data_IF_374276440391
#
_entry.id   IF_374276440391
#
_cell.length_a   1.000
_cell.length_b   1.000
_cell.length_c   1.000
_cell.angle_alpha   90.00
_cell.angle_beta   90.00
_cell.angle_gamma   90.00
#
_symmetry.space_group_name_H-M   'P 1'
#
loop_
_entity.id
_entity.type
_entity.pdbx_description
1 polymer ?
#
# COMPACT_ATOMS: atom_id res chain seq x y z
N UNK A 1 50.50 -58.61 23.49
CA UNK A 1 50.96 -57.70 22.80
C UNK A 1 49.72 -56.82 21.66
N UNK A 2 49.02 -57.16 20.61
CA UNK A 2 48.01 -56.73 19.88
C UNK A 2 46.98 -56.13 20.44
N UNK A 3 46.22 -57.05 21.23
CA UNK A 3 45.25 -56.60 22.06
C UNK A 3 45.09 -55.68 22.96
N UNK A 4 46.19 -55.64 23.83
CA UNK A 4 47.21 -54.62 24.68
C UNK A 4 46.39 -52.86 23.66
N UNK A 5 47.27 -53.09 22.79
CA UNK A 5 47.32 -52.26 21.83
C UNK A 5 46.33 -51.67 21.33
N UNK A 6 45.32 -52.37 21.38
CA UNK A 6 43.70 -51.95 20.40
C UNK A 6 42.75 -51.81 21.99
N UNK A 7 43.37 -51.55 23.36
CA UNK A 7 42.43 -51.58 24.53
C UNK A 7 43.39 -49.93 25.01
N UNK A 8 44.15 -49.92 24.60
CA UNK A 8 44.98 -48.41 24.76
C UNK A 8 44.83 -47.33 23.81
N UNK A 9 44.46 -47.86 22.63
CA UNK A 9 43.60 -46.67 21.62
C UNK A 9 42.30 -46.55 21.71
N UNK A 10 41.58 -47.47 22.29
CA UNK A 10 40.27 -47.29 22.76
C UNK A 10 40.16 -45.98 24.01
N UNK A 11 40.96 -46.31 24.88
CA UNK A 11 41.10 -45.23 25.45
C UNK A 11 41.25 -43.71 25.35
N UNK A 12 41.93 -43.93 24.43
CA UNK A 12 42.65 -42.87 24.09
C UNK A 12 41.55 -42.02 23.25
N UNK A 13 40.74 -42.78 22.35
CA UNK A 13 39.58 -42.52 21.62
C UNK A 13 38.37 -41.25 22.31
N UNK A 14 38.47 -41.98 24.03
CA UNK A 14 37.58 -41.38 24.43
C UNK A 14 37.92 -39.97 24.89
N UNK A 15 38.97 -39.69 24.76
CA UNK A 15 39.93 -38.22 25.27
C UNK A 15 40.34 -37.43 24.18
N UNK A 16 39.94 -37.72 23.08
CA UNK A 16 40.15 -37.07 21.60
C UNK A 16 39.42 -35.96 21.74
N UNK A 17 39.58 -34.61 21.49
CA UNK A 17 39.52 -33.47 21.46
C UNK A 17 39.75 -32.78 19.90
N UNK A 18 39.32 -32.11 19.21
CA UNK A 18 39.65 -31.50 18.37
C UNK A 18 38.79 -29.78 18.83
N UNK A 19 39.91 -28.73 18.54
CA UNK A 19 39.50 -27.24 18.92
C UNK A 19 39.61 -26.86 17.66
N UNK A 20 39.25 -27.33 16.66
CA UNK A 20 38.99 -26.56 15.14
C UNK A 20 38.91 -27.86 13.51
N UNK A 21 38.47 -27.16 12.60
CA UNK A 21 38.09 -28.31 11.70
C UNK A 21 39.44 -28.64 10.82
N UNK A 22 40.94 -28.50 11.27
CA UNK A 22 41.61 -28.54 10.77
C UNK A 22 42.74 -29.68 11.91
N UNK A 23 42.65 -29.63 13.32
CA UNK A 23 42.52 -30.39 14.09
C UNK A 23 42.01 -31.55 14.11
N UNK A 24 40.57 -31.53 13.64
CA UNK A 24 40.08 -32.88 13.37
C UNK A 24 40.34 -33.52 11.92
N UNK A 25 40.70 -33.02 10.58
CA UNK A 25 41.22 -33.30 10.03
C UNK A 25 42.34 -34.39 9.99
N UNK A 26 43.33 -33.63 11.09
CA UNK A 26 44.72 -34.35 11.28
C UNK A 26 44.65 -35.48 12.24
N UNK A 27 43.45 -35.37 12.70
CA UNK A 27 42.91 -36.67 13.71
C UNK A 27 42.28 -37.88 12.90
N UNK A 28 41.78 -37.61 11.56
CA UNK A 28 40.74 -38.59 10.86
C UNK A 28 42.05 -39.08 10.02
N UNK A 29 43.25 -38.27 9.55
CA UNK A 29 44.50 -38.63 9.12
C UNK A 29 45.20 -39.59 9.68
N UNK A 30 45.29 -39.32 11.01
CA UNK A 30 46.44 -40.01 11.98
C UNK A 30 45.59 -41.18 12.18
N UNK A 31 44.43 -41.24 12.29
CA UNK A 31 43.80 -42.70 13.30
C UNK A 31 43.08 -43.54 11.30
N UNK A 32 42.12 -43.28 10.51
CA UNK A 32 41.64 -43.29 10.05
C UNK A 32 42.08 -43.78 8.72
N UNK A 33 43.10 -42.64 7.70
CA UNK A 33 43.73 -42.81 7.01
C UNK A 33 44.45 -43.94 6.01
N UNK A 34 45.03 -44.39 4.87
CA UNK A 34 45.67 -45.15 4.31
C UNK A 34 46.68 -45.71 5.10
N UNK A 35 47.41 -45.08 5.67
CA UNK A 35 48.65 -45.13 6.60
C UNK A 35 48.44 -44.71 7.90
N UNK A 36 47.10 -44.88 8.29
CA UNK A 36 46.72 -44.63 9.75
C UNK A 36 46.70 -45.66 10.56
N UNK A 37 46.73 -45.69 12.23
CA UNK A 37 47.06 -46.43 12.82
C UNK A 37 46.30 -47.94 12.75
N UNK A 38 44.63 -47.35 12.57
CA UNK A 38 43.72 -48.30 12.51
C UNK A 38 44.47 -49.30 10.80
N UNK A 39 44.69 -49.17 9.96
CA UNK A 39 45.60 -49.67 8.75
C UNK A 39 46.57 -50.51 9.29
N UNK A 40 47.58 -49.79 9.87
CA UNK A 40 48.43 -50.69 10.09
C UNK A 40 48.12 -51.69 11.30
N UNK A 41 47.17 -51.83 12.30
CA UNK A 41 46.44 -52.73 13.08
C UNK A 41 45.82 -53.99 11.86
N UNK A 42 45.51 -53.63 11.13
CA UNK A 42 44.50 -54.38 10.08
C UNK A 42 45.58 -55.28 9.55
N UNK A 43 46.81 -54.81 9.47
CA UNK A 43 48.12 -54.95 8.41
C UNK A 43 48.65 -56.42 8.91
N UNK A 44 48.84 -56.11 10.57
CA UNK A 44 49.01 -56.74 11.66
C UNK A 44 48.16 -57.90 11.77
N UNK A 45 46.93 -58.02 11.47
CA UNK A 45 45.58 -59.04 11.86
C UNK A 45 46.65 -60.09 11.17
N UNK A 46 47.21 -60.30 10.05
CA UNK A 46 47.29 -61.04 8.87
C UNK A 46 47.74 -62.04 9.52
N UNK A 47 48.79 -61.52 10.91
CA UNK A 47 50.23 -62.66 11.28
C UNK A 47 49.60 -63.12 12.55
N UNK A 48 48.14 -62.79 12.89
CA UNK A 48 47.54 -63.41 14.02
C UNK A 48 47.08 -64.95 13.97
N UNK A 49 47.34 -66.14 14.89
CA UNK A 49 46.78 -67.57 15.00
C UNK A 49 45.34 -67.14 15.42
N UNK A 50 45.14 -68.70 14.04
CA UNK A 50 43.66 -68.56 13.81
C UNK A 50 42.85 -68.81 15.01
N UNK A 51 43.18 -69.41 16.35
CA UNK A 51 42.16 -69.08 17.63
C UNK A 51 41.65 -67.95 18.27
N UNK A 52 43.12 -67.06 17.70
CA UNK A 52 43.16 -64.98 18.75
C UNK A 52 42.09 -64.49 17.11
N UNK A 53 41.86 -64.78 15.77
CA UNK A 53 41.59 -63.83 15.08
C UNK A 53 40.22 -63.42 15.08
N UNK A 54 39.08 -64.02 15.73
CA UNK A 54 37.82 -63.84 16.05
C UNK A 54 37.57 -62.81 17.20
N UNK A 55 38.32 -63.12 17.95
CA UNK A 55 38.37 -61.85 19.28
C UNK A 55 39.04 -60.34 19.25
N UNK A 56 40.24 -60.26 18.22
CA UNK A 56 40.91 -59.10 18.03
C UNK A 56 39.95 -58.91 16.70
N UNK A 57 39.56 -59.73 15.89
CA UNK A 57 38.83 -58.95 14.66
C UNK A 57 37.45 -58.02 15.17
N UNK A 58 37.14 -58.91 16.69
CA UNK A 58 35.75 -58.37 17.16
C UNK A 58 36.26 -56.35 17.58
N UNK A 59 37.21 -56.78 18.32
CA UNK A 59 38.34 -55.19 19.02
C UNK A 59 38.67 -54.33 18.28
N UNK A 60 38.82 -54.44 17.17
CA UNK A 60 39.21 -54.24 16.07
C UNK A 60 38.21 -53.29 14.85
N UNK A 61 37.14 -54.14 15.25
CA UNK A 61 35.98 -53.43 14.65
C UNK A 61 35.01 -52.41 15.20
N UNK A 62 35.31 -52.55 16.74
CA UNK A 62 35.09 -51.82 17.40
C UNK A 62 35.58 -50.47 18.04
N UNK A 63 36.87 -50.53 17.61
CA UNK A 63 37.64 -49.05 17.59
C UNK A 63 37.68 -48.33 16.66
N UNK A 64 37.48 -49.13 15.48
CA UNK A 64 36.87 -48.38 14.30
C UNK A 64 35.63 -47.52 13.96
N UNK A 65 34.82 -48.30 14.88
CA UNK A 65 33.05 -47.55 15.41
C UNK A 65 33.87 -46.31 16.07
N UNK A 66 33.80 -46.88 16.92
CA UNK A 66 34.41 -45.57 18.49
C UNK A 66 34.77 -44.68 17.69
N UNK A 67 36.06 -44.65 17.09
CA UNK A 67 36.38 -43.26 16.23
C UNK A 67 35.75 -43.32 15.37
N UNK A 68 34.69 -43.70 14.46
CA UNK A 68 34.31 -42.49 13.20
C UNK A 68 32.94 -42.22 14.32
N UNK A 69 32.49 -42.47 15.05
CA UNK A 69 31.35 -41.97 15.94
C UNK A 69 32.15 -40.85 16.77
N UNK A 70 33.27 -40.85 17.46
CA UNK A 70 33.61 -39.56 18.34
C UNK A 70 34.34 -38.84 17.13
N UNK A 71 34.75 -39.02 15.80
CA UNK A 71 34.86 -38.03 14.92
C UNK A 71 34.01 -37.49 14.32
N UNK A 72 32.14 -37.74 14.30
CA UNK A 72 31.32 -37.24 13.79
C UNK A 72 30.88 -36.47 14.71
N UNK A 73 30.68 -36.97 16.41
CA UNK A 73 30.54 -35.75 16.87
C UNK A 73 31.39 -34.95 17.58
N UNK A 74 32.89 -34.74 17.28
CA UNK A 74 33.54 -33.65 17.26
C UNK A 74 33.10 -32.64 15.73
N UNK A 75 32.83 -33.20 14.65
CA UNK A 75 32.42 -32.45 13.77
C UNK A 75 31.07 -31.64 13.56
N UNK A 76 30.30 -32.53 14.43
CA UNK A 76 29.07 -31.74 14.82
C UNK A 76 29.00 -30.66 15.95
N UNK A 77 29.93 -30.82 16.45
CA UNK A 77 30.27 -30.14 17.68
C UNK A 77 31.00 -28.69 17.33
N UNK A 78 31.90 -28.89 16.19
CA UNK A 78 32.35 -27.73 15.72
C UNK A 78 31.25 -26.94 14.57
N UNK A 79 30.54 -27.53 13.91
CA UNK A 79 29.46 -27.39 12.57
C UNK A 79 28.59 -26.40 13.32
N UNK A 80 28.36 -26.39 15.06
CA UNK A 80 27.33 -25.70 15.51
C UNK A 80 27.93 -24.53 16.07
N UNK A 81 28.88 -24.16 16.18
CA UNK A 81 29.38 -22.96 16.20
C UNK A 81 29.53 -21.42 15.90
N UNK A 82 29.65 -22.00 14.18
CA UNK A 82 30.34 -21.04 13.22
C UNK A 82 29.17 -19.95 12.75
N UNK A 83 27.98 -20.02 13.86
CA UNK A 83 26.74 -18.54 13.51
C UNK A 83 26.52 -17.73 14.54
N UNK A 84 27.68 -17.27 15.05
CA UNK A 84 27.21 -16.04 16.05
C UNK A 84 27.31 -14.81 15.39
N UNK A 85 26.05 -14.63 14.91
CA UNK A 85 25.91 -13.40 14.30
C UNK A 85 25.27 -12.29 15.76
N UNK A 86 26.13 -12.10 16.45
CA UNK A 86 25.52 -11.28 17.57
C UNK A 86 25.63 -10.24 17.67
N UNK A 87 26.04 -9.25 16.37
CA UNK A 87 26.58 -8.17 16.10
C UNK A 87 25.76 -7.24 15.64
N UNK A 88 24.87 -8.20 15.29
CA UNK A 88 23.92 -7.09 14.46
C UNK A 88 22.93 -6.55 15.03
N UNK A 89 22.39 -5.19 14.96
CA UNK A 89 21.75 -4.36 15.43
C UNK A 89 20.44 -4.37 14.48
N UNK A 90 19.52 -5.39 15.10
CA UNK A 90 18.03 -5.15 14.19
C UNK A 90 17.40 -4.67 14.06
N UNK A 91 17.66 -3.50 15.38
CA UNK A 91 16.83 -2.40 14.81
C UNK A 91 17.07 -0.80 14.25
N UNK A 92 18.60 -1.40 13.62
CA UNK A 92 19.09 0.00 12.79
C UNK A 92 18.34 0.27 11.75
N UNK A 93 17.89 1.55 11.61
CA UNK A 93 17.11 2.34 10.41
C UNK A 93 17.72 1.45 9.17
N UNK A 94 17.32 1.23 8.11
CA UNK A 94 17.83 0.50 6.54
C UNK A 94 17.86 1.80 5.84
N UNK A 95 18.81 1.46 5.13
CA UNK A 95 19.04 2.72 3.84
C UNK A 95 17.84 3.29 3.41
N UNK A 96 17.71 4.85 3.73
CA UNK A 96 16.41 5.53 3.22
C UNK A 96 15.84 4.80 1.90
N UNK A 97 14.40 4.58 1.88
CA UNK A 97 13.80 3.81 1.21
C UNK A 97 12.78 5.49 1.26
N UNK A 98 12.73 5.39 -0.28
CA UNK A 98 12.12 6.93 -0.58
C UNK A 98 10.62 6.21 -0.92
N UNK A 99 9.23 6.52 -0.04
CA UNK A 99 8.10 6.01 -0.21
C UNK A 99 7.30 7.28 -0.80
N UNK A 100 6.83 7.36 -1.79
CA UNK A 100 5.72 7.99 -2.60
C UNK A 100 4.52 8.56 -1.48
N UNK A 101 4.31 9.98 -1.77
CA UNK A 101 3.43 10.06 -1.57
C UNK A 101 2.05 10.37 -2.17
N UNK A 102 1.05 10.05 -1.81
CA UNK A 102 -0.17 11.09 -2.81
C UNK A 102 -0.98 12.20 -2.60
N UNK A 103 -1.35 13.47 -3.54
CA UNK A 103 -1.57 14.46 -3.63
C UNK A 103 -3.15 14.60 -2.63
N UNK A 104 -2.84 15.64 -1.96
CA UNK A 104 -3.74 15.64 -1.16
C UNK A 104 -5.42 16.00 -1.41
N UNK A 105 -5.40 16.32 -2.68
CA UNK A 105 -6.44 16.39 -3.96
C UNK A 105 -6.76 14.97 -4.17
N UNK A 106 -6.37 14.08 -4.68
CA UNK A 106 -6.62 13.28 -5.24
C UNK A 106 -6.96 11.92 -3.89
N UNK A 107 -6.40 12.13 -2.87
CA UNK A 107 -7.24 11.24 -1.28
C UNK A 107 -8.49 12.18 -1.15
N UNK A 108 -8.66 13.19 -1.08
CA UNK A 108 -9.96 13.50 -0.82
C UNK A 108 -11.03 13.63 -2.06
N UNK A 109 -10.54 13.27 -3.51
CA UNK A 109 -11.44 13.25 -4.63
C UNK A 109 -11.63 11.95 -4.24
N UNK A 110 -10.74 10.82 -4.34
CA UNK A 110 -10.71 9.46 -3.90
C UNK A 110 -12.34 9.08 -2.58
N UNK A 111 -12.29 9.88 -1.37
CA UNK A 111 -12.87 9.73 -0.51
C UNK A 111 -14.20 10.47 -0.96
N UNK A 112 -14.28 11.44 -1.44
CA UNK A 112 -15.48 11.47 -2.12
C UNK A 112 -16.23 10.75 -3.38
N UNK A 113 -15.35 10.22 -3.73
CA UNK A 113 -15.86 9.03 -5.32
C UNK A 113 -16.50 8.02 -4.04
N UNK A 114 -15.75 7.17 -3.17
CA UNK A 114 -16.03 6.26 -2.13
C UNK A 114 -17.45 6.10 -1.18
N UNK A 115 -18.01 7.71 -0.81
CA UNK A 115 -18.85 7.76 -0.48
C UNK A 115 -20.29 7.60 -1.18
N UNK A 116 -20.01 8.39 -2.28
CA UNK A 116 -21.18 8.73 -3.21
C UNK A 116 -21.47 6.81 -4.02
N UNK A 117 -20.06 6.23 -4.30
CA UNK A 117 -20.10 4.45 -5.06
C UNK A 117 -21.16 3.89 -4.22
N UNK A 118 -20.83 3.95 -2.30
CA UNK A 118 -21.90 3.41 -1.38
C UNK A 118 -23.26 3.46 -1.65
N UNK A 119 -23.76 4.87 -2.29
CA UNK A 119 -24.79 5.41 -2.46
C UNK A 119 -25.46 5.04 -4.24
N UNK A 120 -24.84 4.30 -4.63
CA UNK A 120 -24.63 3.65 -6.15
C UNK A 120 -24.76 4.73 -7.02
N UNK A 121 -23.65 5.30 -7.23
CA UNK A 121 -23.54 6.29 -8.08
C UNK A 121 -22.25 5.88 -9.15
N UNK A 122 -22.72 5.70 -10.08
CA UNK A 122 -21.37 5.57 -11.29
C UNK A 122 -20.45 6.85 -11.58
N UNK A 123 -18.92 6.78 -11.52
CA UNK A 123 -18.01 7.28 -12.53
C UNK A 123 -18.32 8.12 -13.81
N UNK A 124 -18.62 9.01 -14.20
CA UNK A 124 -18.80 9.52 -15.52
C UNK A 124 -17.65 10.66 -15.58
N UNK A 125 -16.75 10.55 -16.65
CA UNK A 125 -15.67 11.37 -16.97
C UNK A 125 -16.27 12.08 -18.54
N UNK A 126 -15.36 13.03 -19.08
CA UNK A 126 -15.71 13.74 -20.17
C UNK A 126 -14.35 14.94 -20.48
N UNK A 127 -13.79 15.54 -21.68
CA UNK A 127 -13.24 15.99 -21.64
C UNK A 127 -13.20 17.67 -21.09
N UNK A 128 -11.91 17.99 -21.27
CA UNK A 128 -11.63 19.60 -20.37
C UNK A 128 -11.73 20.94 -21.40
N UNK A 129 -11.97 20.38 -22.92
CA UNK A 129 -12.02 21.60 -23.76
C UNK A 129 -13.10 20.90 -24.06
N UNK A 130 -14.32 21.97 -23.89
CA UNK A 130 -15.50 21.81 -24.22
C UNK A 130 -16.09 22.46 -25.72
N UNK A 131 -17.06 22.64 -26.38
CA UNK A 131 -17.98 23.63 -27.33
C UNK A 131 -19.01 24.42 -25.85
N UNK A 132 -19.31 24.89 -26.46
CA UNK A 132 -20.46 26.15 -25.66
C UNK A 132 -21.66 25.19 -25.59
N UNK A 133 -22.02 24.60 -26.52
CA UNK A 133 -23.39 23.70 -26.19
C UNK A 133 -23.07 23.14 -24.97
N UNK A 134 -22.50 22.21 -24.71
CA UNK A 134 -22.47 21.37 -23.20
C UNK A 134 -22.03 21.93 -22.04
N UNK A 135 -21.09 22.55 -22.10
CA UNK A 135 -21.17 24.08 -21.23
C UNK A 135 -22.03 24.78 -20.61
N UNK A 136 -22.60 25.66 -21.85
CA UNK A 136 -23.56 26.63 -21.59
C UNK A 136 -25.12 26.40 -22.00
N UNK A 137 -25.04 25.84 -23.18
CA UNK A 137 -26.35 26.29 -23.94
C UNK A 137 -27.37 24.94 -23.74
N UNK A 138 -27.14 23.80 -23.27
CA UNK A 138 -27.93 22.58 -22.97
C UNK A 138 -28.31 22.97 -20.87
N UNK A 139 -27.18 23.70 -20.68
CA UNK A 139 -27.61 23.68 -18.80
C UNK A 139 -28.20 25.59 -18.76
N UNK A 140 -29.18 25.79 -19.95
CA UNK A 140 -30.49 26.68 -19.87
C UNK A 140 -29.33 27.95 -19.26
N UNK A 141 -28.16 28.48 -19.74
CA UNK A 141 -27.31 29.50 -19.92
C UNK A 141 -28.04 30.60 -20.84
N UNK A 142 -28.29 31.58 -20.64
CA UNK A 142 -28.63 33.01 -22.03
C UNK A 142 -27.33 32.67 -22.36
N UNK A 143 -27.38 33.74 -24.07
CA UNK A 143 -26.24 34.04 -24.56
C UNK A 143 -25.41 35.42 -23.77
N UNK A 144 -26.65 35.86 -23.47
CA UNK A 144 -25.92 37.18 -22.64
C UNK A 144 -25.55 36.74 -20.96
N UNK A 145 -25.76 35.72 -20.58
CA UNK A 145 -25.36 35.70 -19.38
C UNK A 145 -23.67 35.92 -19.26
N UNK A 146 -23.70 36.55 -18.26
CA UNK A 146 -22.18 36.79 -17.23
C UNK A 146 -20.85 35.26 -17.30
N UNK A 147 -21.57 34.13 -17.32
CA UNK A 147 -20.67 33.29 -16.99
C UNK A 147 -20.11 32.56 -18.72
N UNK A 148 -20.66 33.24 -20.07
CA UNK A 148 -20.04 32.98 -20.93
C UNK A 148 -19.37 34.15 -21.26
N UNK A 149 -18.91 35.43 -20.68
CA UNK A 149 -18.16 36.53 -20.71
C UNK A 149 -16.55 35.88 -20.72
N UNK A 150 -16.18 36.45 -21.90
CA UNK A 150 -14.69 36.16 -22.16
C UNK A 150 -13.70 36.61 -20.36
N UNK A 151 -13.98 37.56 -19.42
CA UNK A 151 -13.69 37.90 -18.17
C UNK A 151 -14.04 36.71 -17.40
N UNK A 152 -14.99 35.61 -17.29
CA UNK A 152 -14.83 34.48 -16.65
C UNK A 152 -14.60 33.37 -17.14
N UNK A 153 -14.19 32.85 -18.60
CA UNK A 153 -13.87 31.75 -19.08
C UNK A 153 -12.82 31.87 -20.01
N UNK A 154 -11.98 30.54 -20.31
CA UNK A 154 -10.89 30.85 -20.99
C UNK A 154 -11.70 29.97 -22.54
N UNK A 155 -11.01 31.04 -23.75
CA UNK A 155 -11.36 30.22 -25.17
C UNK A 155 -10.40 30.00 -25.31
N UNK A 156 -10.38 28.57 -25.94
CA UNK A 156 -9.36 28.20 -26.92
C UNK A 156 -9.57 28.48 -28.54
N UNK A 157 -10.62 28.93 -29.00
CA UNK A 157 -10.51 29.22 -30.27
C UNK A 157 -12.10 30.01 -30.08
N UNK A 158 -12.34 31.36 -31.32
CA UNK A 158 -13.66 31.68 -31.33
C UNK A 158 -14.17 31.36 -32.50
N UNK A 159 -15.83 31.17 -32.53
CA UNK A 159 -16.24 30.35 -33.95
C UNK A 159 -15.82 29.26 -34.55
N UNK A 160 -16.05 28.00 -34.51
CA UNK A 160 -17.41 27.68 -33.00
C UNK A 160 -16.57 28.05 -31.55
N UNK A 161 -16.89 28.28 -30.63
CA UNK A 161 -17.00 28.91 -29.27
C UNK A 161 -16.19 27.35 -28.64
N UNK A 162 -14.91 27.77 -28.34
CA UNK A 162 -14.24 26.43 -27.83
C UNK A 162 -13.86 26.86 -26.28
N UNK A 163 -14.38 26.15 -25.40
CA UNK A 163 -13.72 26.88 -23.71
C UNK A 163 -13.39 25.59 -23.58
N UNK A 164 -12.38 25.82 -22.71
CA UNK A 164 -12.06 25.17 -21.34
C UNK A 164 -13.24 25.23 -20.27
N UNK A 165 -13.73 24.26 -19.87
CA UNK A 165 -14.78 23.99 -19.42
C UNK A 165 -14.68 24.47 -17.65
N UNK A 166 -15.77 25.40 -17.11
CA UNK A 166 -15.60 26.18 -16.24
C UNK A 166 -16.55 25.38 -15.28
N UNK A 167 -17.45 24.07 -15.67
CA UNK A 167 -17.96 22.90 -14.74
C UNK A 167 -17.95 22.17 -15.17
N UNK A 168 -18.08 20.87 -14.29
CA UNK A 168 -18.32 19.60 -14.82
C UNK A 168 -19.47 19.13 -15.07
N UNK A 169 -20.83 19.93 -15.01
CA UNK A 169 -21.86 20.01 -15.70
C UNK A 169 -21.93 19.33 -17.17
N UNK A 170 -20.73 19.71 -18.02
CA UNK A 170 -20.42 19.00 -19.27
C UNK A 170 -20.67 17.85 -19.70
N UNK A 171 -20.22 17.10 -18.38
CA UNK A 171 -20.30 15.61 -18.78
C UNK A 171 -21.99 15.02 -18.14
N UNK A 172 -22.61 15.87 -17.31
CA UNK A 172 -24.07 15.68 -17.05
C UNK A 172 -24.37 15.52 -18.67
N UNK A 173 -24.14 16.71 -19.39
CA UNK A 173 -25.06 16.95 -20.19
C UNK A 173 -25.16 15.47 -21.45
N UNK A 174 -23.59 15.51 -21.66
CA UNK A 174 -23.07 14.34 -22.44
C UNK A 174 -23.80 12.61 -22.01
N UNK A 175 -23.67 12.72 -20.84
CA UNK A 175 -24.27 11.49 -20.34
C UNK A 175 -25.93 11.44 -20.37
N UNK A 176 -26.48 12.57 -20.60
CA UNK A 176 -28.09 12.72 -20.76
C UNK A 176 -28.16 12.62 -22.40
N UNK A 177 -27.21 12.85 -22.96
CA UNK A 177 -27.58 12.81 -24.80
C UNK A 177 -27.68 11.19 -25.13
N UNK A 178 -27.05 10.44 -24.22
CA UNK A 178 -26.39 9.07 -25.03
C UNK A 178 -27.23 7.83 -23.94
N UNK A 179 -27.88 8.63 -22.42
CA UNK A 179 -28.27 7.52 -21.28
C UNK A 179 -29.92 7.68 -21.13
N UNK A 180 -30.58 7.23 -21.06
CA UNK A 180 -31.92 7.39 -20.58
C UNK A 180 -32.20 7.11 -18.83
N UNK A 181 -32.77 7.64 -18.43
CA UNK A 181 -33.24 7.71 -17.15
C UNK A 181 -33.28 5.69 -16.42
N UNK A 182 -33.13 5.29 -15.35
CA UNK A 182 -32.58 6.30 -14.23
C UNK A 182 -30.65 6.52 -14.36
N UNK A 183 -30.44 7.79 -14.07
CA UNK A 183 -29.18 7.92 -14.19
C UNK A 183 -28.83 7.97 -12.56
N UNK A 184 -27.40 7.79 -12.49
CA UNK A 184 -26.68 8.39 -10.88
C UNK A 184 -25.38 8.33 -11.25
N UNK A 185 -24.87 9.47 -11.48
CA UNK A 185 -23.56 9.62 -12.19
C UNK A 185 -22.69 10.38 -11.15
N UNK A 186 -21.32 10.27 -10.84
CA UNK A 186 -20.56 11.46 -10.24
C UNK A 186 -19.36 12.29 -11.13
N UNK A 187 -19.23 13.13 -11.42
CA UNK A 187 -18.41 13.67 -12.30
C UNK A 187 -17.73 14.83 -11.82
N UNK A 188 -16.04 14.19 -11.25
CA UNK A 188 -15.13 14.59 -10.85
C UNK A 188 -14.01 15.41 -11.80
N UNK A 189 -13.70 15.93 -11.73
CA UNK A 189 -12.87 16.68 -12.55
C UNK A 189 -12.29 18.16 -12.76
N UNK A 190 -11.10 18.53 -13.33
CA UNK A 190 -10.76 19.67 -13.30
C UNK A 190 -11.53 20.81 -14.15
N UNK A 191 -11.47 22.02 -13.75
CA UNK A 191 -12.43 23.07 -14.12
C UNK A 191 -11.71 24.08 -14.21
N UNK A 192 -11.63 25.35 -15.33
CA UNK A 192 -10.89 26.67 -15.32
C UNK A 192 -11.77 27.94 -15.28
N UNK A 193 -11.37 28.35 -14.52
CA UNK A 193 -12.00 30.04 -14.50
C UNK A 193 -10.89 31.53 -14.59
N UNK A 194 -11.02 32.20 -15.51
CA UNK A 194 -10.19 32.99 -15.04
C UNK A 194 -10.85 34.28 -14.79
N UNK A 195 -10.06 33.84 -13.22
CA UNK A 195 -10.15 34.89 -11.92
C UNK A 195 -8.29 35.00 -11.65
N UNK A 196 -8.33 35.95 -10.84
CA UNK A 196 -6.96 36.20 -10.65
C UNK A 196 -6.62 35.60 -9.64
N UNK A 197 -5.32 35.31 -9.66
CA UNK A 197 -5.34 33.87 -8.35
C UNK A 197 -4.39 34.82 -7.35
N UNK A 198 -5.57 34.08 -6.24
CA UNK A 198 -5.29 34.24 -4.46
C UNK A 198 -4.21 33.59 -3.85
N UNK A 199 -4.63 33.58 -2.43
CA UNK A 199 -4.97 32.45 -1.32
C UNK A 199 -5.74 31.67 -1.53
N UNK A 200 -6.88 32.14 -1.94
CA UNK A 200 -7.92 31.54 -2.08
C UNK A 200 -8.64 31.15 -3.78
N UNK A 201 -8.14 31.60 -4.64
CA UNK A 201 -8.55 31.66 -6.13
C UNK A 201 -7.42 30.99 -6.86
N UNK A 202 -7.79 30.27 -7.73
CA UNK A 202 -6.94 29.38 -8.64
C UNK A 202 -7.12 29.72 -10.03
N UNK A 203 -6.98 29.62 -11.01
CA UNK A 203 -7.15 29.48 -12.71
C UNK A 203 -8.14 28.16 -12.84
N UNK A 204 -7.43 27.12 -12.39
CA UNK A 204 -8.04 26.06 -12.23
C UNK A 204 -8.16 25.44 -11.33
N UNK A 205 -9.09 24.46 -10.83
CA UNK A 205 -9.39 24.14 -9.63
C UNK A 205 -9.96 22.55 -9.67
N UNK A 206 -10.58 21.55 -8.88
CA UNK A 206 -11.12 20.52 -9.06
C UNK A 206 -12.45 20.46 -8.55
N UNK A 207 -13.19 20.43 -9.13
CA UNK A 207 -14.96 19.66 -8.70
C UNK A 207 -15.27 18.92 -8.70
N UNK A 208 -16.26 18.58 -7.83
CA UNK A 208 -16.74 17.03 -7.82
C UNK A 208 -18.43 17.32 -8.14
N UNK A 209 -19.34 16.71 -9.25
CA UNK A 209 -20.67 16.93 -9.24
C UNK A 209 -21.11 15.92 -9.52
N UNK A 210 -22.81 15.78 -8.86
CA UNK A 210 -23.81 14.46 -8.51
C UNK A 210 -24.58 14.76 -9.68
N UNK A 211 -25.10 13.99 -10.23
CA UNK A 211 -26.81 13.98 -10.95
C UNK A 211 -27.44 12.76 -10.94
N UNK A 212 -28.38 12.96 -10.00
CA UNK A 212 -29.36 11.80 -10.36
C UNK A 212 -30.72 12.15 -10.95
N UNK A 213 -31.23 11.01 -11.81
CA UNK A 213 -32.39 11.59 -12.53
C UNK A 213 -33.20 10.12 -12.29
N UNK A 214 -34.45 9.94 -11.63
CA UNK A 214 -35.23 8.91 -11.89
C UNK A 214 -36.69 9.11 -11.48
N UNK A 215 -37.85 8.62 -11.46
CA UNK A 215 -38.83 8.68 -11.48
C UNK A 215 -39.18 8.92 -9.41
N UNK A 216 -40.10 9.79 -9.26
CA UNK A 216 -40.48 10.33 -8.14
C UNK A 216 -39.35 10.72 -6.98
N UNK A 217 -37.87 11.60 -7.59
CA UNK A 217 -37.09 12.48 -6.84
C UNK A 217 -37.34 13.58 -6.72
N UNK A 218 -37.07 14.24 -5.11
CA UNK A 218 -37.57 14.68 -4.81
C UNK A 218 -36.49 15.67 -3.96
N UNK A 219 -36.71 16.88 -3.75
CA UNK A 219 -35.69 17.68 -2.93
C UNK A 219 -35.53 17.19 -1.56
N UNK A 220 -36.50 16.01 -1.04
CA UNK A 220 -36.21 15.83 0.65
C UNK A 220 -34.69 14.51 0.12
N UNK A 221 -35.37 13.78 -1.27
CA UNK A 221 -33.85 12.83 -1.69
C UNK A 221 -32.55 13.85 -1.13
N UNK A 222 -32.62 14.91 -2.40
CA UNK A 222 -31.46 15.63 -2.14
C UNK A 222 -31.07 15.64 -1.00
N UNK A 223 -31.91 16.38 -0.29
CA UNK A 223 -31.23 17.34 1.36
C UNK A 223 -30.53 15.82 1.94
N UNK A 224 -31.22 14.60 2.05
CA UNK A 224 -31.21 13.20 2.74
C UNK A 224 -29.41 13.05 2.41
N UNK A 225 -29.06 12.93 0.63
CA UNK A 225 -28.20 12.54 -0.04
C UNK A 225 -27.09 13.71 0.63
N UNK A 226 -27.32 15.15 0.72
CA UNK A 226 -26.29 15.39 1.08
C UNK A 226 -26.05 15.55 2.85
N UNK A 227 -27.09 15.32 3.19
CA UNK A 227 -26.71 14.99 4.95
C UNK A 227 -25.92 13.94 4.93
N UNK A 228 -25.92 12.80 3.99
CA UNK A 228 -25.30 11.71 4.48
C UNK A 228 -24.23 11.79 3.59
N UNK A 229 -23.87 12.76 2.81
CA UNK A 229 -22.52 13.05 2.97
C UNK A 229 -21.67 13.86 3.30
N UNK A 230 -22.42 14.96 3.86
CA UNK A 230 -22.02 15.77 5.01
C UNK A 230 -21.13 14.80 6.60
N UNK A 231 -22.34 14.11 6.55
CA UNK A 231 -21.61 13.30 7.85
C UNK A 231 -20.55 12.28 7.80
N UNK A 232 -20.90 11.49 6.43
CA UNK A 232 -19.45 10.50 6.27
C UNK A 232 -17.81 11.26 5.94
N UNK A 233 -17.89 12.78 5.10
CA UNK A 233 -16.72 13.43 4.67
C UNK A 233 -16.36 14.12 6.37
N UNK A 234 -17.07 14.60 7.25
CA UNK A 234 -16.58 15.63 8.36
C UNK A 234 -17.33 15.09 9.31
N UNK A 235 -17.65 13.85 9.69
CA UNK A 235 -18.09 13.18 10.71
C UNK A 235 -19.49 12.97 11.35
N UNK A 236 -20.03 12.36 11.98
CA UNK A 236 -21.76 12.12 12.72
C UNK A 236 -22.56 12.95 13.07
N UNK A 237 -22.00 14.13 13.49
CA UNK A 237 -22.24 15.44 14.20
C UNK A 237 -22.56 16.29 13.63
N UNK A 238 -22.18 16.13 12.32
CA UNK A 238 -21.95 17.53 11.12
C UNK A 238 -23.87 17.98 10.74
N UNK A 239 -23.80 19.10 10.91
CA UNK A 239 -25.47 19.84 10.44
C UNK A 239 -25.19 20.15 9.30
N UNK A 240 -25.91 20.11 7.95
CA UNK A 240 -26.32 21.39 7.25
C UNK A 240 -26.97 22.41 7.35
N UNK A 241 -26.77 23.04 6.72
CA UNK A 241 -27.78 24.56 6.45
C UNK A 241 -28.51 24.19 5.18
N UNK A 242 -28.97 24.72 4.53
CA UNK A 242 -29.64 24.73 2.60
C UNK A 242 -30.35 26.21 2.97
N UNK A 243 -29.29 26.76 1.81
CA UNK A 243 -30.12 28.37 1.45
C UNK A 243 -30.52 28.65 0.01
N UNK A 244 -31.39 29.08 0.04
CA UNK A 244 -32.15 29.36 -1.36
C UNK A 244 -30.99 30.02 -1.96
N UNK A 245 -30.55 29.63 -3.42
CA UNK A 245 -29.69 30.23 -4.28
C UNK A 245 -30.41 30.25 -5.50
N UNK A 246 -29.58 30.31 -6.54
CA UNK A 246 -29.81 30.82 -8.02
C UNK A 246 -29.14 29.93 -8.99
N UNK A 247 -29.11 28.72 -9.75
CA UNK A 247 -28.68 28.28 -11.03
C UNK A 247 -29.38 28.22 -11.90
N UNK A 248 -29.35 28.50 -13.30
CA UNK A 248 -29.89 28.06 -14.64
C UNK A 248 -30.22 27.11 -14.97
N UNK A 249 -30.08 25.74 -14.60
CA UNK A 249 -29.91 24.19 -14.72
C UNK A 249 -30.92 23.90 -13.33
N UNK A 250 -31.52 24.30 -12.34
CA UNK A 250 -32.27 24.28 -11.29
C UNK A 250 -33.26 24.84 -11.07
N UNK A 251 -34.71 24.50 -10.40
CA UNK A 251 -35.47 25.14 -10.07
C UNK A 251 -36.48 23.75 -8.90
N UNK A 252 -36.20 24.13 -7.80
CA UNK A 252 -35.73 24.93 -7.19
C UNK A 252 -34.38 24.90 -6.55
N UNK A 253 -33.35 26.01 -6.66
CA UNK A 253 -31.96 25.99 -6.34
C UNK A 253 -31.51 25.88 -4.98
N UNK A 254 -30.39 25.49 -4.38
CA UNK A 254 -30.18 26.29 -3.05
C UNK A 254 -28.78 25.70 -2.88
N UNK A 255 -27.68 26.84 -2.31
CA UNK A 255 -26.31 26.39 -1.42
C UNK A 255 -26.68 25.76 0.01
N UNK A 256 -25.37 24.83 -0.42
CA UNK A 256 -25.14 24.08 1.70
C UNK A 256 -24.27 24.83 2.19
N UNK A 257 -24.03 24.78 3.24
CA UNK A 257 -23.23 25.21 4.04
C UNK A 257 -23.04 23.90 5.29
N UNK A 258 -21.86 23.46 6.03
CA UNK A 258 -21.73 22.60 7.16
C UNK A 258 -21.45 23.35 8.89
N UNK A 259 -21.76 22.87 9.75
CA UNK A 259 -21.02 23.12 10.41
C UNK A 259 -19.78 23.25 10.85
N UNK A 260 -19.02 24.34 11.14
CA UNK A 260 -17.57 24.28 11.12
C UNK A 260 -17.28 22.97 12.36
N UNK A 261 -16.63 22.55 11.46
CA UNK A 261 -15.71 21.19 12.71
C UNK A 261 -14.58 21.98 13.92
N UNK A 262 -14.21 22.68 13.59
CA UNK A 262 -13.00 23.33 13.84
C UNK A 262 -13.25 24.04 15.37
N UNK A 263 -14.71 24.58 15.38
CA UNK A 263 -15.16 25.33 16.24
C UNK A 263 -16.37 24.96 16.56
N UNK A 264 -16.90 23.81 16.37
CA UNK A 264 -18.46 23.21 16.77
C UNK A 264 -19.87 23.86 16.48
N UNK A 265 -18.90 24.59 15.48
CA UNK A 265 -20.49 26.09 15.37
C UNK A 265 -20.35 27.68 16.37
N UNK A 266 -19.50 27.82 17.30
CA UNK A 266 -18.80 28.42 18.30
C UNK A 266 -19.00 30.06 17.51
N UNK A 267 -18.12 29.88 16.19
CA UNK A 267 -17.46 30.80 15.39
C UNK A 267 -15.93 30.90 15.42
N UNK A 268 -14.68 30.76 14.69
CA UNK A 268 -13.44 31.10 14.40
C UNK A 268 -13.07 31.90 13.26
N UNK A 269 -11.71 31.82 13.25
CA UNK A 269 -11.87 33.06 12.12
C UNK A 269 -11.47 32.47 10.62
N UNK A 270 -11.80 31.11 10.52
CA UNK A 270 -11.81 29.88 8.98
C UNK A 270 -13.19 30.16 8.79
N UNK A 271 -14.21 29.89 9.86
CA UNK A 271 -16.37 30.31 9.36
C UNK A 271 -16.13 31.61 9.33
N UNK A 272 -15.69 32.84 9.72
CA UNK A 272 -15.47 33.96 9.88
C UNK A 272 -16.77 34.04 10.88
N UNK A 273 -16.33 33.71 12.08
CA UNK A 273 -17.08 34.19 13.14
C UNK A 273 -19.07 33.82 12.79
N UNK A 274 -19.36 32.78 11.59
CA UNK A 274 -20.39 32.44 11.50
C UNK A 274 -21.00 31.09 11.93
N UNK A 275 -19.91 30.48 12.24
CA UNK A 275 -20.01 28.97 12.44
C UNK A 275 -20.45 27.80 11.29
N UNK A 276 -20.92 28.55 10.00
CA UNK A 276 -21.13 27.99 9.21
C UNK A 276 -20.21 28.18 7.78
N UNK A 277 -19.75 26.72 7.23
CA UNK A 277 -19.16 27.00 6.24
C UNK A 277 -19.49 26.44 4.90
N UNK A 278 -19.40 27.09 4.17
CA UNK A 278 -20.28 26.57 2.43
C UNK A 278 -19.52 25.53 1.90
N UNK A 279 -20.05 24.68 1.20
CA UNK A 279 -19.28 23.69 0.65
C UNK A 279 -19.54 23.01 -0.82
N UNK A 280 -21.14 23.32 -1.03
CA UNK A 280 -21.92 23.09 -2.33
C UNK A 280 -22.71 24.13 -2.73
N UNK A 281 -23.40 23.93 -3.59
CA UNK A 281 -24.07 24.74 -4.59
C UNK A 281 -24.75 23.47 -5.60
#
# INVERSE_FOLDING_TARGET
>A
MIQEKIQSLLSEVAGLQASDAKALEELRIKYLSKKGIVNELMGEFRNVAPEQKREIGMKLNELKTALQDKLNELRENLATQEDDHSDIDLTRTPYPIALGTRHPLSIVKNEIIDIFSRLGFSMADGPEVEDDWHVFSSMNFAEDHPARDMQDTFFVEQHPDIVLRTHTSSVQSRVMEHTQPPIRVICPGRVYRNEAISARAHCFFHQVEGLYIDKDVSFTDLKQVLLTFAREMFGADTKIRLRPSYFPFTEPSAEMDISCNICGGEGCSFCKQTGWVEILG
#
